data_IF_684771384264
#
_entry.id   IF_684771384264
#
_cell.length_a   1.000
_cell.length_b   1.000
_cell.length_c   1.000
_cell.angle_alpha   90.00
_cell.angle_beta   90.00
_cell.angle_gamma   90.00
#
_symmetry.space_group_name_H-M   'P 1'
#
loop_
_entity.id
_entity.type
_entity.pdbx_description
1 polymer ?
#
# COMPACT_ATOMS: atom_id res chain seq x y z
N UNK A 1 13.77 11.67 -1.19
CA UNK A 1 12.12 11.05 -1.05
C UNK A 1 12.17 10.31 0.99
N UNK A 2 11.28 10.61 1.51
CA UNK A 2 10.96 9.92 2.70
C UNK A 2 9.54 9.55 2.71
N UNK A 3 9.25 8.43 3.30
CA UNK A 3 7.95 7.64 3.05
C UNK A 3 7.15 7.98 4.51
N UNK A 4 6.18 8.73 4.66
CA UNK A 4 5.51 9.04 5.55
C UNK A 4 4.23 7.76 5.90
N UNK A 5 4.03 7.21 4.81
CA UNK A 5 2.95 6.47 5.20
C UNK A 5 3.13 5.64 3.55
N UNK A 6 2.80 4.52 4.02
CA UNK A 6 2.91 3.32 2.59
C UNK A 6 1.59 2.77 2.69
N UNK A 7 0.34 2.87 2.22
CA UNK A 7 -0.75 2.75 2.56
C UNK A 7 -1.54 2.92 1.05
N UNK A 8 -2.84 1.88 0.79
CA UNK A 8 -3.70 1.81 0.13
C UNK A 8 -5.05 1.47 0.19
N UNK A 9 -6.00 1.88 -0.19
CA UNK A 9 -7.84 1.31 0.27
C UNK A 9 -8.53 0.58 -1.27
N UNK A 10 -8.47 -0.46 -1.04
CA UNK A 10 -8.72 -1.78 -2.26
C UNK A 10 -10.27 -1.22 -2.24
N UNK A 11 -10.41 -1.15 -3.52
CA UNK A 11 -11.77 -0.63 -3.92
C UNK A 11 -12.33 -1.55 -3.90
N UNK A 12 -12.19 -2.69 -3.82
CA UNK A 12 -13.36 -4.05 -4.10
C UNK A 12 -13.85 -4.71 -2.85
N UNK A 13 -12.65 -4.38 -1.72
CA UNK A 13 -13.22 -4.99 -0.35
C UNK A 13 -13.76 -3.54 0.85
N UNK A 14 -12.62 -2.34 0.08
CA UNK A 14 -13.02 -1.08 0.97
C UNK A 14 -12.24 -1.13 1.86
N UNK A 15 -11.01 -1.99 1.74
CA UNK A 15 -10.27 -2.49 3.08
C UNK A 15 -8.97 -1.28 3.18
N UNK A 16 -8.31 -0.49 4.40
CA UNK A 16 -7.33 0.19 4.23
C UNK A 16 -6.53 -0.72 4.82
N UNK A 17 -5.11 -0.60 4.07
CA UNK A 17 -3.90 -1.86 4.43
C UNK A 17 -2.64 -0.44 4.29
N UNK A 18 -2.15 -0.56 5.40
CA UNK A 18 -0.75 0.14 5.47
C UNK A 18 0.68 -0.77 6.03
N UNK A 19 1.56 -0.69 5.05
CA UNK A 19 2.99 -1.12 5.39
C UNK A 19 3.98 -0.66 5.84
N UNK A 20 4.04 -1.44 7.69
CA UNK A 20 4.63 -0.38 8.27
C UNK A 20 5.89 -0.47 9.04
N UNK A 21 6.72 -1.94 7.91
CA UNK A 21 7.79 -2.08 7.92
C UNK A 21 8.66 -2.79 6.80
N UNK A 22 9.76 -2.80 6.68
CA UNK A 22 10.46 -3.12 5.14
C UNK A 22 9.64 -4.12 5.25
N UNK A 23 9.77 -5.08 5.70
CA UNK A 23 9.07 -6.93 5.27
C UNK A 23 8.06 -7.05 5.03
N UNK A 24 6.94 -5.58 5.77
CA UNK A 24 5.88 -6.00 6.23
C UNK A 24 4.65 -6.19 5.04
N UNK A 25 4.38 -6.88 4.40
CA UNK A 25 3.71 -7.21 3.13
C UNK A 25 2.26 -7.94 3.20
N UNK A 26 1.19 -6.16 3.37
CA UNK A 26 0.39 -6.81 3.65
C UNK A 26 -1.09 -6.97 2.89
N UNK A 27 -1.95 -7.88 2.69
CA UNK A 27 -2.81 -8.11 1.66
C UNK A 27 -4.04 -7.72 2.05
N UNK A 28 -5.14 -7.17 1.65
CA UNK A 28 -6.56 -6.78 1.33
C UNK A 28 -7.46 -7.58 1.74
N UNK A 29 -8.54 -8.12 2.57
CA UNK A 29 -9.30 -8.96 3.03
C UNK A 29 -9.58 -10.04 1.69
N UNK A 30 -9.97 -9.14 0.62
CA UNK A 30 -10.29 -9.89 -0.38
C UNK A 30 -8.88 -10.53 -1.47
N UNK A 31 -7.72 -9.80 -1.31
CA UNK A 31 -6.68 -10.29 -2.02
C UNK A 31 -6.25 -9.78 -2.84
N UNK A 32 -7.02 -8.83 -3.49
CA UNK A 32 -6.63 -8.35 -4.82
C UNK A 32 -5.58 -7.11 -5.02
N UNK A 33 -5.29 -6.72 -3.90
CA UNK A 33 -4.25 -5.47 -3.76
C UNK A 33 -3.61 -6.14 -2.14
N UNK A 34 -2.09 -5.41 -2.43
CA UNK A 34 -1.41 -5.73 -1.44
C UNK A 34 0.04 -4.22 -1.07
N UNK A 35 0.05 -4.28 -0.15
CA UNK A 35 1.50 -3.51 0.21
C UNK A 35 2.57 -4.16 0.57
N UNK A 36 3.73 -3.62 0.11
CA UNK A 36 4.94 -3.70 0.74
C UNK A 36 6.12 -2.84 1.22
N UNK A 37 7.22 -2.65 2.05
CA UNK A 37 8.06 -2.06 1.98
C UNK A 37 8.68 -1.04 3.12
N UNK A 38 7.21 -1.08 3.38
CA UNK A 38 7.37 0.29 5.22
C UNK A 38 7.86 1.73 4.65
N UNK A 39 8.67 1.78 5.32
CA UNK A 39 8.73 3.49 5.06
C UNK A 39 10.35 2.92 3.83
N UNK A 40 10.68 2.15 3.98
CA UNK A 40 11.68 2.20 2.82
C UNK A 40 11.73 2.09 0.99
N UNK A 41 10.45 1.32 0.59
CA UNK A 41 10.21 1.86 -0.67
C UNK A 41 8.38 1.93 -1.16
N UNK A 42 8.23 1.49 -2.01
CA UNK A 42 6.57 1.57 -1.85
C UNK A 42 6.10 0.77 -3.40
N UNK A 43 6.10 -0.38 -2.75
CA UNK A 43 5.63 -1.95 -3.41
C UNK A 43 4.36 -2.02 -3.57
N UNK A 44 3.96 -2.25 -4.39
CA UNK A 44 2.15 -3.02 -5.23
C UNK A 44 2.26 -4.09 -5.65
N UNK A 45 1.03 -4.68 -4.77
CA UNK A 45 0.60 -5.81 -6.11
C UNK A 45 -0.59 -6.16 -5.83
N UNK A 46 -1.24 -6.02 -7.29
CA UNK A 46 -2.86 -6.10 -7.60
C UNK A 46 -3.17 -6.70 -8.46
N UNK A 47 -4.57 -6.71 -8.60
CA UNK A 47 -5.29 -7.90 -9.98
C UNK A 47 -5.10 -7.02 -11.52
N UNK A 48 -6.03 -5.50 -11.06
CA UNK A 48 -5.76 -4.99 -11.60
C UNK A 48 -5.47 -3.50 -11.67
N UNK A 49 -4.92 -2.39 -12.20
CA UNK A 49 -4.46 -0.76 -11.49
C UNK A 49 -5.53 -0.11 -10.93
N UNK A 50 -6.76 -0.19 -11.68
CA UNK A 50 -7.92 0.76 -10.84
C UNK A 50 -8.50 -0.02 -9.55
N UNK A 51 -7.95 -1.53 -9.06
CA UNK A 51 -8.78 -2.14 -8.10
C UNK A 51 -8.40 -1.86 -6.59
N UNK A 52 -7.35 0.03 -6.26
CA UNK A 52 -6.67 0.39 -5.62
C UNK A 52 -6.88 1.76 -5.39
N UNK A 53 -6.74 2.81 -4.57
CA UNK A 53 -6.33 4.14 -4.51
C UNK A 53 -5.21 3.84 -3.09
N UNK A 54 -4.07 4.98 -4.19
CA UNK A 54 -3.36 5.15 -3.39
C UNK A 54 -3.26 5.87 -1.79
N UNK A 55 -2.79 5.93 -0.99
CA UNK A 55 -3.07 6.77 0.33
C UNK A 55 -1.50 7.18 1.17
N UNK A 56 -0.49 6.81 0.44
CA UNK A 56 0.79 6.84 0.71
C UNK A 56 1.24 8.58 0.98
N UNK A 57 1.76 8.64 1.97
CA UNK A 57 2.59 10.15 2.31
C UNK A 57 3.95 10.12 1.92
N UNK A 58 4.50 11.07 0.87
CA UNK A 58 5.61 10.89 0.95
C UNK A 58 5.98 12.26 0.64
N UNK A 59 7.42 12.77 1.52
CA UNK A 59 7.96 13.91 1.81
C UNK A 59 8.87 13.58 0.71
N UNK A 60 9.46 15.27 0.14
CA UNK A 60 10.18 15.85 -1.30
C UNK A 60 11.24 16.22 -0.24
N UNK A 61 12.68 16.59 -0.21
CA UNK A 61 13.48 17.05 -0.06
C UNK A 61 13.71 18.48 -0.88
#
# INVERSE_FOLDING_TARGET
MKILKNAVRCNLCGDEIESTDRHDYVTCSCGACAVDGGHDYLRRSFKDKDCYIELSVVEED
#
